data_IF_639321040566
#
_entry.id   IF_639321040566
#
_cell.length_a   1.000
_cell.length_b   1.000
_cell.length_c   1.000
_cell.angle_alpha   90.00
_cell.angle_beta   90.00
_cell.angle_gamma   90.00
#
_symmetry.space_group_name_H-M   'P 1'
#
loop_
_entity.id
_entity.type
_entity.pdbx_description
1 polymer ?
#
# COMPACT_ATOMS: atom_id res chain seq x y z
N UNK A 1 3.77 18.38 36.50
CA UNK A 1 2.91 17.67 35.40
C UNK A 1 3.60 17.20 34.03
N UNK A 2 4.27 16.03 33.59
CA UNK A 2 4.13 15.75 32.28
C UNK A 2 2.73 15.78 31.33
N UNK A 3 3.26 16.96 30.66
CA UNK A 3 1.59 16.92 29.61
C UNK A 3 1.79 15.56 28.97
N UNK A 4 0.47 15.07 28.50
CA UNK A 4 -0.07 13.69 27.76
C UNK A 4 0.67 14.12 26.60
N UNK A 5 1.65 13.24 25.66
CA UNK A 5 1.96 13.68 24.58
C UNK A 5 1.09 13.30 23.52
N UNK A 6 0.74 14.38 22.82
CA UNK A 6 -0.09 14.04 21.30
C UNK A 6 0.20 14.05 20.02
N UNK A 7 0.27 13.29 19.31
CA UNK A 7 0.94 13.65 17.89
C UNK A 7 0.01 13.60 17.02
N UNK A 8 0.24 14.65 16.24
CA UNK A 8 -0.63 14.69 15.06
C UNK A 8 -0.15 14.34 13.50
N UNK A 9 -0.72 13.36 13.31
CA UNK A 9 -0.05 12.85 11.95
C UNK A 9 -0.65 13.34 10.86
N UNK A 10 0.13 14.19 9.54
CA UNK A 10 -0.77 14.29 8.45
C UNK A 10 -0.28 13.60 6.93
N UNK A 11 -1.15 12.60 6.79
CA UNK A 11 -0.84 11.86 5.80
C UNK A 11 -2.32 11.83 4.70
N UNK A 12 -2.33 12.69 3.89
CA UNK A 12 -4.02 12.81 3.02
C UNK A 12 -4.15 12.00 1.78
N UNK A 13 -3.35 11.13 1.17
CA UNK A 13 -3.34 10.41 -0.08
C UNK A 13 -1.44 10.00 -0.12
N UNK A 14 -1.56 8.65 -0.92
CA UNK A 14 -2.37 7.86 -1.70
C UNK A 14 -2.56 6.56 -0.50
N UNK A 15 -3.40 5.82 -0.83
CA UNK A 15 -4.14 4.69 -0.32
C UNK A 15 -2.69 4.03 -0.43
N UNK A 16 -2.11 3.51 -1.16
CA UNK A 16 -0.98 2.42 -0.93
C UNK A 16 -0.44 3.15 -0.30
N UNK A 17 0.63 4.11 0.07
CA UNK A 17 0.97 5.41 1.06
C UNK A 17 0.86 4.88 2.55
N UNK A 18 -0.37 5.06 2.67
CA UNK A 18 -0.84 5.15 3.83
C UNK A 18 -0.75 3.40 4.13
N UNK A 19 -1.02 2.64 3.27
CA UNK A 19 -1.12 1.33 3.85
C UNK A 19 0.86 1.10 4.08
N UNK A 20 1.82 1.64 3.85
CA UNK A 20 3.05 1.20 3.76
C UNK A 20 3.09 1.85 5.19
N UNK A 21 2.20 2.82 5.78
CA UNK A 21 2.83 3.33 7.11
C UNK A 21 2.14 2.57 7.96
N UNK A 22 0.87 1.36 8.03
CA UNK A 22 0.48 0.87 9.09
C UNK A 22 1.16 0.01 9.85
N UNK A 23 2.09 -0.67 9.58
CA UNK A 23 3.29 -1.67 10.51
C UNK A 23 4.21 -0.18 11.40
N UNK A 24 4.24 0.89 10.60
CA UNK A 24 4.72 2.14 12.15
C UNK A 24 3.87 2.55 12.78
N UNK A 25 2.41 2.58 12.44
CA UNK A 25 1.55 2.54 13.23
C UNK A 25 1.41 1.61 14.24
N UNK A 26 1.27 0.27 14.17
CA UNK A 26 1.46 -0.64 15.09
C UNK A 26 2.75 -0.55 16.01
N UNK A 27 3.85 -0.73 15.79
CA UNK A 27 4.97 -0.23 16.69
C UNK A 27 4.97 0.45 17.53
N UNK A 28 4.45 1.93 16.96
CA UNK A 28 3.84 2.70 17.55
C UNK A 28 3.01 3.11 18.82
N UNK A 29 1.47 2.13 18.25
CA UNK A 29 0.78 2.35 19.16
C UNK A 29 1.08 1.08 20.69
N UNK A 30 1.75 0.32 19.99
CA UNK A 30 2.31 -0.94 20.90
C UNK A 30 3.57 -0.63 21.96
N UNK A 31 4.38 -0.05 21.23
CA UNK A 31 5.72 0.57 22.21
C UNK A 31 5.05 2.25 23.11
N UNK A 32 4.05 2.57 22.59
CA UNK A 32 3.73 3.82 23.42
C UNK A 32 2.26 4.35 23.48
N UNK A 33 1.54 3.30 24.25
CA UNK A 33 0.27 2.98 24.50
C UNK A 33 -0.53 4.23 25.41
N UNK A 34 0.67 5.28 25.99
CA UNK A 34 -0.07 6.10 26.90
C UNK A 34 0.49 7.43 25.83
N UNK A 35 0.57 7.36 24.48
CA UNK A 35 0.63 8.25 23.85
C UNK A 35 -0.58 8.34 22.94
N UNK A 36 -1.58 9.33 22.92
CA UNK A 36 -2.18 9.93 21.95
C UNK A 36 -2.06 10.20 20.22
N UNK A 37 -2.44 9.41 19.53
CA UNK A 37 -1.77 9.49 18.30
C UNK A 37 -3.49 10.19 17.55
N UNK A 38 -3.30 11.32 16.85
CA UNK A 38 -4.13 11.80 15.66
C UNK A 38 -3.71 12.02 14.21
N UNK A 39 -4.21 11.00 13.72
CA UNK A 39 -3.94 10.84 12.07
C UNK A 39 -4.69 11.84 11.95
N UNK A 40 -4.72 12.63 10.73
CA UNK A 40 -5.46 13.45 9.82
C UNK A 40 -5.22 13.06 8.79
N UNK A 41 -6.36 12.12 7.65
CA UNK A 41 -6.52 11.79 6.24
C UNK A 41 -8.02 12.12 5.81
N UNK A 42 -8.51 11.66 4.88
CA UNK A 42 -9.22 11.38 3.80
C UNK A 42 -10.34 10.08 4.93
N UNK A 43 -11.73 10.98 4.38
CA UNK A 43 -12.63 9.42 4.80
C UNK A 43 -12.90 8.48 4.47
N UNK A 44 -12.59 8.35 3.69
CA UNK A 44 -12.33 6.96 2.42
C UNK A 44 -11.03 5.99 2.96
N UNK A 45 -10.34 6.52 3.84
CA UNK A 45 -9.30 5.55 4.86
C UNK A 45 -9.36 5.16 6.35
N UNK A 46 -10.63 5.63 6.90
CA UNK A 46 -11.21 5.60 7.85
C UNK A 46 -11.20 3.68 8.41
N UNK A 47 -11.60 2.96 7.50
CA UNK A 47 -11.63 1.58 7.39
C UNK A 47 -10.00 0.80 8.52
N UNK A 48 -8.90 1.50 7.84
CA UNK A 48 -7.09 1.24 7.77
C UNK A 48 -6.97 1.42 9.25
N UNK A 49 -7.43 2.35 10.32
CA UNK A 49 -7.48 2.62 11.10
C UNK A 49 -8.26 1.87 12.35
N UNK A 50 -9.23 1.31 12.38
CA UNK A 50 -10.31 0.63 13.10
C UNK A 50 -9.55 -0.27 14.02
N UNK A 51 -8.47 -0.81 13.96
CA UNK A 51 -7.50 -1.73 14.54
C UNK A 51 -6.78 -1.16 16.22
N UNK A 52 -6.66 0.72 15.65
CA UNK A 52 -6.18 0.96 16.62
C UNK A 52 -6.77 1.50 18.06
N UNK A 53 -6.34 1.08 19.23
CA UNK A 53 -6.87 2.12 19.98
C UNK A 53 -6.74 3.27 20.53
N UNK A 54 -5.66 3.28 20.17
CA UNK A 54 -4.77 4.92 20.51
C UNK A 54 -4.36 5.72 19.55
N UNK A 55 -5.05 5.33 18.57
CA UNK A 55 -4.88 6.66 17.18
C UNK A 55 -6.10 6.73 16.90
N UNK A 56 -6.97 7.85 16.61
CA UNK A 56 -7.86 8.94 16.78
C UNK A 56 -8.07 9.66 14.99
N UNK A 57 -8.60 8.79 14.36
CA UNK A 57 -8.89 9.12 12.81
C UNK A 57 -9.41 10.42 12.47
N UNK A 58 -9.29 11.65 12.50
CA UNK A 58 -9.79 12.69 11.44
C UNK A 58 -10.10 12.75 10.55
N UNK A 59 -11.06 12.65 9.80
CA UNK A 59 -11.64 12.70 8.76
C UNK A 59 -11.66 13.89 8.07
N UNK A 60 -11.13 14.36 6.46
CA UNK A 60 -10.78 15.55 6.31
C UNK A 60 -11.50 15.55 4.85
N UNK A 61 -12.58 16.22 4.59
CA UNK A 61 -12.71 16.02 3.09
C UNK A 61 -12.41 17.71 2.67
N UNK A 62 -10.86 17.25 1.92
CA UNK A 62 -9.68 18.48 1.39
C UNK A 62 -10.90 18.80 0.23
N UNK A 63 -11.17 18.13 -0.68
CA UNK A 63 -11.53 18.46 -1.82
C UNK A 63 -12.51 19.42 -1.84
N UNK A 64 -13.72 19.77 -0.92
CA UNK A 64 -14.80 20.65 -0.30
C UNK A 64 -14.60 21.46 0.60
N UNK A 65 -13.85 21.06 1.34
CA UNK A 65 -14.22 21.59 2.60
C UNK A 65 -12.93 22.72 3.08
N UNK A 66 -12.08 22.38 2.23
CA UNK A 66 -10.35 22.68 2.66
C UNK A 66 -9.69 23.49 1.51
N UNK A 67 -10.37 23.83 0.31
CA UNK A 67 -9.41 24.76 -1.09
C UNK A 67 -8.97 25.85 -0.92
N UNK A 68 -8.33 26.03 -1.21
CA UNK A 68 -7.18 27.41 -1.51
C UNK A 68 -6.70 27.42 -0.19
N UNK A 69 -6.18 28.67 0.11
CA UNK A 69 -5.40 29.31 1.46
C UNK A 69 -6.07 29.39 2.46
N UNK A 70 -7.48 29.89 2.27
CA UNK A 70 -8.09 30.31 3.33
C UNK A 70 -8.64 28.71 3.61
N UNK A 71 -8.83 27.21 3.05
CA UNK A 71 -9.22 26.28 3.12
C UNK A 71 -8.22 25.39 4.20
N UNK A 72 -6.52 25.57 4.24
CA UNK A 72 -5.55 25.68 4.75
C UNK A 72 -5.87 26.16 5.96
N UNK A 73 -5.61 26.84 6.27
CA UNK A 73 -6.13 27.78 7.18
C UNK A 73 -6.90 27.37 8.11
N UNK A 74 -8.62 27.55 7.96
CA UNK A 74 -9.50 26.86 8.68
C UNK A 74 -9.06 25.48 9.10
N UNK A 75 -8.63 24.48 7.93
CA UNK A 75 -8.03 23.38 8.24
C UNK A 75 -6.78 23.31 9.50
N UNK A 76 -5.67 24.35 9.35
CA UNK A 76 -5.13 24.72 10.63
C UNK A 76 -5.61 24.58 11.91
N UNK A 77 -6.82 25.64 12.04
CA UNK A 77 -7.41 25.75 13.16
C UNK A 77 -7.98 24.75 14.01
N UNK A 78 -8.78 23.89 13.07
CA UNK A 78 -9.38 22.44 13.48
C UNK A 78 -7.95 21.27 14.05
N UNK A 79 -7.00 21.28 13.03
CA UNK A 79 -6.03 20.78 13.73
C UNK A 79 -5.62 21.04 15.03
N UNK A 80 -5.18 21.98 15.03
CA UNK A 80 -5.10 22.93 16.37
C UNK A 80 -5.75 22.58 17.39
N UNK A 81 -6.87 22.25 17.30
CA UNK A 81 -8.47 21.60 18.67
C UNK A 81 -7.55 20.64 18.96
N UNK A 82 -7.23 19.61 18.56
CA UNK A 82 -6.34 18.47 18.91
C UNK A 82 -5.66 18.54 20.00
N UNK A 83 -4.61 19.71 20.14
CA UNK A 83 -3.74 20.21 21.28
C UNK A 83 -2.73 19.46 20.93
N UNK A 84 -1.87 19.19 19.87
CA UNK A 84 -0.62 18.19 19.63
C UNK A 84 0.20 18.87 20.44
N UNK A 85 1.31 18.50 20.99
CA UNK A 85 2.56 18.10 21.17
C UNK A 85 3.57 17.86 20.01
N UNK A 86 3.14 17.33 19.27
CA UNK A 86 4.32 16.90 18.42
C UNK A 86 3.30 16.94 17.01
N UNK A 87 4.18 17.33 15.79
CA UNK A 87 3.58 16.84 14.19
C UNK A 87 4.46 16.10 12.97
N UNK A 88 4.01 15.21 13.03
CA UNK A 88 4.78 14.14 11.78
C UNK A 88 3.60 14.71 11.11
N UNK A 89 4.47 15.21 9.93
CA UNK A 89 4.02 15.25 8.66
C UNK A 89 4.97 14.58 7.55
N UNK A 90 3.82 13.16 7.49
CA UNK A 90 4.10 12.19 6.29
C UNK A 90 3.83 12.17 4.88
N UNK A 91 3.36 13.29 4.83
CA UNK A 91 3.11 13.78 3.31
C UNK A 91 3.52 14.61 2.37
N UNK A 92 3.82 15.73 2.98
CA UNK A 92 5.37 17.15 3.01
C UNK A 92 4.86 17.21 1.14
N UNK A 93 3.51 17.77 1.45
CA UNK A 93 3.14 18.51 -0.25
C UNK A 93 2.67 19.81 0.56
N UNK A 94 2.58 21.04 -0.95
CA UNK A 94 2.58 22.25 -0.03
C UNK A 94 1.20 22.78 1.00
N UNK A 95 0.49 21.59 0.99
CA UNK A 95 -1.11 22.40 1.98
C UNK A 95 -0.20 21.84 3.32
N UNK A 96 0.54 20.73 3.88
CA UNK A 96 0.81 20.31 4.79
C UNK A 96 2.03 20.63 5.28
N UNK A 97 2.54 21.34 3.79
CA UNK A 97 3.86 22.31 4.45
C UNK A 97 3.56 23.73 5.44
N UNK A 98 2.38 24.22 4.62
CA UNK A 98 1.81 25.68 4.86
C UNK A 98 1.79 25.32 6.06
N UNK A 99 0.45 24.45 6.94
CA UNK A 99 0.02 23.53 7.83
C UNK A 99 1.45 23.69 9.26
N UNK A 100 2.22 22.59 8.60
CA UNK A 100 3.32 22.58 9.52
C UNK A 100 4.37 23.82 9.82
N UNK A 101 3.84 24.63 8.80
CA UNK A 101 4.96 26.07 9.22
C UNK A 101 4.29 27.20 10.17
N UNK A 102 2.77 26.86 10.08
CA UNK A 102 1.60 27.68 11.01
C UNK A 102 2.54 27.02 12.34
N UNK A 103 2.63 25.65 12.63
CA UNK A 103 2.79 24.77 13.85
C UNK A 103 3.54 25.40 14.42
N UNK A 104 5.24 25.36 13.30
CA UNK A 104 6.62 26.00 13.98
C UNK A 104 6.53 27.07 14.30
N UNK A 105 5.99 28.28 13.85
CA UNK A 105 5.48 29.87 14.18
C UNK A 105 4.94 29.85 15.58
N UNK A 106 4.06 29.07 16.34
CA UNK A 106 3.25 28.51 17.52
C UNK A 106 4.47 27.68 18.18
N UNK A 107 5.66 27.48 18.02
CA UNK A 107 6.68 27.30 18.68
C UNK A 107 6.33 25.32 19.12
N UNK A 108 5.60 25.09 17.91
CA UNK A 108 5.43 22.79 18.10
C UNK A 108 6.10 22.20 17.62
N UNK A 109 6.37 21.57 17.84
CA UNK A 109 7.83 20.14 17.31
C UNK A 109 6.98 19.73 16.45
N UNK A 110 7.66 19.80 15.04
CA UNK A 110 7.29 19.42 13.43
C UNK A 110 8.49 18.96 12.82
N UNK A 111 8.15 17.54 12.67
CA UNK A 111 8.95 16.79 11.58
C UNK A 111 8.79 16.70 10.09
N UNK A 112 8.95 16.46 9.45
CA UNK A 112 8.39 15.71 7.89
C UNK A 112 9.27 15.12 7.38
N UNK A 113 8.70 13.96 6.35
CA UNK A 113 9.14 13.24 5.28
C UNK A 113 10.47 13.54 5.03
N UNK A 114 11.30 13.22 5.08
CA UNK A 114 12.19 12.80 3.05
C UNK A 114 11.94 12.00 2.02
N UNK A 115 11.85 12.79 1.49
CA UNK A 115 10.82 11.93 0.11
C UNK A 115 11.89 10.93 -0.89
N UNK A 116 13.31 11.51 -0.67
CA UNK A 116 14.20 11.05 -1.44
C UNK A 116 15.10 11.53 -3.08
N UNK A 117 13.93 12.87 -3.01
CA UNK A 117 13.54 13.15 -4.67
C UNK A 117 15.06 13.34 -5.41
N UNK A 118 15.93 13.46 -4.76
CA UNK A 118 16.71 13.26 -5.55
C UNK A 118 17.75 12.38 -6.05
N UNK A 119 17.54 11.50 -5.20
CA UNK A 119 18.17 10.01 -4.77
C UNK A 119 16.69 8.64 -6.26
N UNK A 120 15.49 9.04 -6.03
CA UNK A 120 14.02 8.52 -6.98
C UNK A 120 14.86 8.95 -8.37
N UNK A 121 15.18 10.97 -8.66
CA UNK A 121 15.32 11.12 -9.86
C UNK A 121 16.34 10.59 -10.44
N UNK A 122 17.48 10.04 -9.57
CA UNK A 122 19.02 9.74 -10.11
C UNK A 122 18.45 7.75 -10.43
N UNK A 123 17.77 7.68 -9.85
CA UNK A 123 17.47 6.28 -10.13
C UNK A 123 16.59 6.09 -11.22
N UNK A 124 15.41 7.15 -11.78
CA UNK A 124 14.87 6.86 -13.16
C UNK A 124 15.66 7.62 -14.63
N UNK A 125 16.88 8.32 -13.64
CA UNK A 125 17.21 8.65 -15.16
C UNK A 125 17.90 7.67 -16.54
N UNK A 126 17.72 7.47 -17.35
CA UNK A 126 17.89 7.05 -18.60
C UNK A 126 19.22 7.20 -18.77
N UNK A 127 20.02 8.50 -18.83
CA UNK A 127 21.35 8.25 -18.82
C UNK A 127 22.05 8.65 -17.19
N UNK A 128 23.05 8.16 -17.10
CA UNK A 128 23.94 8.20 -15.91
C UNK A 128 22.84 7.86 -14.84
N UNK A 129 22.14 6.57 -15.16
CA UNK A 129 21.42 5.85 -14.10
C UNK A 129 22.40 5.36 -12.88
N UNK A 130 22.06 5.95 -11.87
CA UNK A 130 22.30 5.05 -10.45
C UNK A 130 21.08 4.01 -9.95
N UNK A 131 21.38 2.90 -10.20
CA UNK A 131 20.39 1.44 -10.18
C UNK A 131 21.14 1.03 -8.97
N UNK A 132 20.56 1.94 -7.78
CA UNK A 132 20.83 1.11 -6.29
C UNK A 132 19.47 1.04 -5.16
N UNK A 133 19.18 0.18 -4.31
CA UNK A 133 18.05 0.27 -3.53
C UNK A 133 17.57 1.67 -3.04
N UNK A 134 16.84 2.07 -3.06
CA UNK A 134 16.99 3.56 -2.14
C UNK A 134 16.21 3.05 -0.74
N UNK A 135 16.33 3.88 0.64
CA UNK A 135 15.79 3.48 1.76
C UNK A 135 13.93 3.38 1.41
N UNK A 136 13.41 2.26 2.09
CA UNK A 136 12.33 2.05 1.46
C UNK A 136 11.49 3.07 2.79
N UNK A 137 10.31 3.44 2.13
CA UNK A 137 8.97 4.31 2.58
C UNK A 137 8.89 4.30 4.19
N UNK A 138 8.92 2.91 4.31
CA UNK A 138 8.48 2.66 5.50
C UNK A 138 9.25 3.05 6.65
N UNK A 139 10.55 2.75 6.39
CA UNK A 139 11.99 3.24 7.60
C UNK A 139 11.78 5.00 7.01
N UNK A 140 11.34 5.61 5.98
CA UNK A 140 11.72 7.25 6.00
C UNK A 140 10.33 7.79 6.94
N UNK A 141 8.76 6.86 6.68
CA UNK A 141 8.51 7.35 8.36
C UNK A 141 8.50 7.43 9.38
N UNK A 142 9.23 5.35 9.93
CA UNK A 142 9.89 5.72 11.12
C UNK A 142 10.85 6.59 11.65
N UNK A 143 11.82 7.07 10.84
CA UNK A 143 12.91 8.65 10.77
C UNK A 143 12.39 9.34 11.18
N UNK A 144 11.05 9.94 10.89
CA UNK A 144 9.88 11.47 11.08
C UNK A 144 9.84 11.29 13.03
N UNK A 145 9.00 9.68 13.33
CA UNK A 145 8.63 9.34 14.65
C UNK A 145 9.71 9.74 15.78
N UNK A 146 11.19 8.74 15.05
CA UNK A 146 12.44 9.16 15.75
C UNK A 146 13.00 9.93 16.31
N UNK A 147 12.64 11.04 15.29
CA UNK A 147 13.34 12.81 15.05
C UNK A 147 12.27 13.07 16.12
N UNK A 148 10.96 13.20 16.57
CA UNK A 148 9.92 13.74 17.35
C UNK A 148 10.38 12.97 18.76
N UNK A 149 11.15 12.25 19.23
CA UNK A 149 11.67 11.49 20.50
C UNK A 149 10.45 10.17 20.71
N UNK A 150 10.20 9.54 19.52
CA UNK A 150 9.25 8.30 19.05
C UNK A 150 9.97 7.05 18.22
N UNK A 151 11.01 6.46 18.73
CA UNK A 151 11.82 5.45 18.19
C UNK A 151 10.87 4.32 18.11
N UNK A 152 11.28 3.21 16.99
CA UNK A 152 10.57 2.27 17.18
C UNK A 152 11.61 1.20 16.55
N UNK A 153 11.53 0.25 16.92
CA UNK A 153 12.59 -1.09 15.91
C UNK A 153 11.25 -1.80 15.82
N UNK A 154 11.16 -2.20 14.51
CA UNK A 154 10.40 -3.39 13.50
C UNK A 154 11.08 -3.70 12.21
N UNK A 155 11.13 -5.21 12.95
CA UNK A 155 11.68 -6.50 12.12
C UNK A 155 10.69 -7.13 11.45
N UNK A 156 9.66 -7.15 12.21
CA UNK A 156 8.47 -8.35 11.88
C UNK A 156 7.41 -7.20 11.73
N UNK A 157 6.26 -7.51 11.09
CA UNK A 157 4.99 -6.76 11.09
C UNK A 157 4.24 -7.46 12.02
N UNK A 158 4.01 -6.88 13.40
CA UNK A 158 3.26 -7.31 14.12
C UNK A 158 1.59 -7.28 13.06
N UNK A 159 0.86 -8.56 13.34
CA UNK A 159 -0.42 -9.37 12.51
C UNK A 159 -1.09 -8.43 13.11
N UNK A 160 -2.78 -8.23 12.49
CA UNK A 160 -3.67 -8.09 13.27
C UNK A 160 -4.35 -8.94 14.03
N UNK A 161 -4.81 -8.63 14.77
CA UNK A 161 -5.77 -9.77 15.52
C UNK A 161 -7.04 -9.71 15.41
N UNK A 162 -7.80 -9.65 14.42
CA UNK A 162 -9.08 -9.79 13.46
C UNK A 162 -9.05 -10.60 12.97
N UNK A 163 -9.75 -12.02 13.12
CA UNK A 163 -9.77 -12.96 11.85
C UNK A 163 -11.30 -13.00 11.52
N UNK A 164 -12.22 -12.22 11.00
CA UNK A 164 -13.35 -12.36 11.05
C UNK A 164 -13.43 -12.17 9.46
N UNK A 165 -13.87 -13.12 8.73
CA UNK A 165 -14.80 -13.65 7.64
C UNK A 165 -16.12 -13.15 7.56
N UNK A 166 -16.21 -11.84 6.55
CA UNK A 166 -17.15 -11.38 6.49
C UNK A 166 -18.65 -12.51 5.56
N UNK A 167 -19.26 -12.64 6.50
CA UNK A 167 -20.72 -13.71 6.53
C UNK A 167 -20.78 -14.43 5.42
N UNK A 168 -21.13 -13.38 4.10
CA UNK A 168 -21.30 -13.93 2.68
C UNK A 168 -20.14 -14.64 2.12
N UNK A 169 -18.84 -14.48 2.96
CA UNK A 169 -17.91 -15.25 2.34
C UNK A 169 -17.81 -16.69 2.48
N UNK A 170 -17.99 -16.80 3.85
CA UNK A 170 -18.01 -17.82 5.23
C UNK A 170 -18.28 -18.90 4.19
N UNK A 171 -19.17 -19.45 3.11
CA UNK A 171 -19.99 -20.20 2.45
C UNK A 171 -18.89 -20.60 2.00
N UNK A 172 -18.35 -19.71 1.21
CA UNK A 172 -17.44 -20.03 -0.07
C UNK A 172 -16.02 -20.17 0.19
N UNK A 173 -15.72 -19.55 1.11
CA UNK A 173 -13.84 -20.20 1.74
C UNK A 173 -14.31 -21.45 2.70
N UNK A 174 -15.44 -21.85 2.94
CA UNK A 174 -15.73 -23.46 3.88
C UNK A 174 -15.72 -24.51 3.35
N UNK A 175 -16.38 -24.12 1.79
CA UNK A 175 -17.25 -24.90 0.75
C UNK A 175 -16.39 -25.91 0.18
N UNK A 176 -14.84 -25.69 0.44
CA UNK A 176 -13.38 -27.10 0.30
C UNK A 176 -12.49 -26.85 0.84
N UNK A 177 -11.36 -27.54 0.79
CA UNK A 177 -10.19 -27.39 1.39
C UNK A 177 -9.07 -26.35 0.27
N UNK A 178 -9.50 -25.82 -0.47
CA UNK A 178 -8.81 -25.41 -1.74
C UNK A 178 -7.81 -24.25 -0.84
N UNK A 179 -6.91 -23.80 -1.28
CA UNK A 179 -6.21 -22.17 -0.97
C UNK A 179 -6.13 -21.30 -1.63
N UNK A 180 -6.57 -20.36 -0.80
CA UNK A 180 -7.43 -18.67 -1.69
C UNK A 180 -5.78 -18.16 -2.19
N UNK A 181 -6.55 -18.00 -3.63
CA UNK A 181 -5.36 -16.43 -3.77
C UNK A 181 -5.62 -15.49 -4.59
N UNK A 182 -5.24 -14.23 -3.40
CA UNK A 182 -5.97 -12.92 -4.08
C UNK A 182 -5.65 -12.43 -5.42
N UNK A 183 -5.97 -12.03 -6.23
CA UNK A 183 -4.90 -11.76 -7.45
C UNK A 183 -5.56 -10.03 -7.95
N UNK A 184 -4.99 -8.88 -8.03
CA UNK A 184 -5.08 -7.84 -8.19
C UNK A 184 -4.31 -7.50 -9.09
N UNK A 185 -5.14 -7.38 -10.00
CA UNK A 185 -4.47 -7.03 -11.66
C UNK A 185 -4.39 -5.65 -11.91
N UNK A 186 -4.87 -4.69 -11.40
CA UNK A 186 -4.78 -3.33 -11.44
C UNK A 186 -3.87 -2.60 -11.21
N UNK A 187 -3.60 -1.68 -11.31
CA UNK A 187 -2.82 -0.41 -10.70
C UNK A 187 -3.17 1.25 -11.26
N UNK A 188 -2.82 2.33 -10.77
CA UNK A 188 -3.41 3.82 -10.79
C UNK A 188 -2.71 4.36 -12.23
N UNK A 189 -1.82 3.50 -12.73
CA UNK A 189 -1.16 3.63 -13.94
C UNK A 189 -0.96 2.51 -15.20
N UNK A 190 -0.77 2.75 -15.90
CA UNK A 190 -0.26 1.55 -17.00
C UNK A 190 0.77 1.15 -17.06
N UNK A 191 1.84 2.04 -16.29
CA UNK A 191 3.07 1.48 -16.42
C UNK A 191 3.43 0.04 -15.35
N UNK A 192 2.61 0.43 -14.72
CA UNK A 192 2.15 -0.66 -12.77
C UNK A 192 1.15 -1.60 -13.45
N UNK A 193 0.56 -1.65 -14.42
CA UNK A 193 -0.33 -2.69 -14.92
C UNK A 193 0.02 -4.22 -15.59
N UNK A 194 -0.03 -5.07 -15.29
CA UNK A 194 0.53 -6.43 -16.20
C UNK A 194 -0.67 -6.14 -17.12
N UNK A 195 -0.08 -6.75 -18.19
CA UNK A 195 -0.87 -6.75 -19.75
C UNK A 195 -2.41 -7.99 -19.24
N UNK A 196 -3.68 -7.54 -19.20
CA UNK A 196 -4.67 -8.23 -18.61
C UNK A 196 -4.52 -9.41 -19.77
N UNK A 197 -4.72 -9.63 -21.04
CA UNK A 197 -4.21 -10.67 -21.44
C UNK A 197 -3.15 -12.02 -21.15
N UNK A 198 -1.84 -11.34 -20.77
CA UNK A 198 -1.15 -12.31 -19.56
C UNK A 198 -1.58 -12.52 -18.26
N UNK A 199 -2.19 -11.83 -17.47
CA UNK A 199 -3.07 -12.30 -16.28
C UNK A 199 -3.92 -13.05 -16.07
N UNK A 200 -4.68 -13.18 -17.35
CA UNK A 200 -5.87 -14.27 -17.64
C UNK A 200 -5.24 -15.44 -17.89
N UNK A 201 -3.75 -15.50 -18.47
CA UNK A 201 -3.36 -17.29 -18.65
C UNK A 201 -2.61 -17.53 -17.34
N UNK A 202 -2.80 -16.46 -16.37
CA UNK A 202 -1.80 -16.94 -14.67
C UNK A 202 -3.36 -17.56 -13.90
N UNK A 203 -4.32 -16.63 -14.53
CA UNK A 203 -6.01 -16.83 -13.69
C UNK A 203 -6.20 -18.09 -14.23
N UNK A 204 -6.47 -18.80 -15.24
CA UNK A 204 -6.72 -19.41 -15.97
C UNK A 204 -5.78 -20.83 -15.66
N UNK A 205 -4.63 -20.98 -15.60
CA UNK A 205 -3.80 -22.17 -14.94
C UNK A 205 -4.36 -22.56 -13.21
N UNK A 206 -3.99 -21.34 -12.53
CA UNK A 206 -3.89 -21.12 -11.00
C UNK A 206 -5.64 -21.72 -10.68
N UNK A 207 -6.39 -21.52 -11.27
CA UNK A 207 -8.19 -21.32 -11.05
C UNK A 207 -8.35 -22.97 -11.15
N UNK A 208 -7.40 -24.28 -11.50
CA UNK A 208 -7.84 -25.26 -11.90
C UNK A 208 -7.49 -26.25 -10.09
N UNK A 209 -6.89 -25.74 -9.53
CA UNK A 209 -6.68 -26.77 -8.42
C UNK A 209 -6.76 -25.53 -7.14
N UNK A 210 -6.91 -23.91 -7.45
CA UNK A 210 -6.83 -23.10 -6.34
C UNK A 210 -8.05 -22.11 -6.92
N UNK A 211 -8.83 -21.52 -5.25
CA UNK A 211 -9.59 -20.24 -5.23
C UNK A 211 -9.02 -19.03 -5.49
N UNK A 212 -9.73 -18.34 -6.36
CA UNK A 212 -8.97 -17.36 -6.94
C UNK A 212 -10.06 -16.06 -6.40
N UNK A 213 -9.56 -15.11 -5.67
CA UNK A 213 -10.46 -13.46 -5.29
C UNK A 213 -10.02 -12.81 -5.87
N UNK A 214 -10.66 -12.18 -7.22
CA UNK A 214 -10.58 -11.57 -7.70
C UNK A 214 -10.44 -9.95 -7.52
N UNK A 215 -9.49 -8.74 -6.72
CA UNK A 215 -9.56 -7.69 -6.25
C UNK A 215 -9.40 -6.50 -7.05
N UNK A 216 -10.41 -5.32 -6.86
CA UNK A 216 -10.31 -4.28 -7.95
C UNK A 216 -10.88 -3.08 -6.97
N UNK A 217 -11.27 -1.90 -7.54
CA UNK A 217 -11.70 -1.01 -6.57
C UNK A 217 -12.34 -0.16 -8.08
N UNK A 218 -13.73 0.42 -8.52
CA UNK A 218 -14.50 1.22 -8.98
C UNK A 218 -15.08 -0.06 -10.15
N UNK A 219 -16.56 0.94 -10.46
CA UNK A 219 -16.55 0.39 -11.61
C UNK A 219 -16.51 -0.55 -12.71
N UNK A 220 -15.45 0.37 -13.61
CA UNK A 220 -14.32 -0.36 -14.83
C UNK A 220 -13.45 -1.41 -14.58
N UNK A 221 -12.95 -1.70 -13.12
CA UNK A 221 -12.19 -2.67 -13.05
C UNK A 221 -13.55 -4.12 -12.53
N UNK A 222 -14.48 -3.73 -11.71
CA UNK A 222 -15.55 -4.51 -11.16
C UNK A 222 -15.99 -5.19 -12.80
N UNK A 223 -16.61 -3.96 -13.60
CA UNK A 223 -17.18 -5.07 -14.94
C UNK A 223 -16.08 -5.74 -15.55
N UNK A 224 -15.14 -6.00 -15.75
CA UNK A 224 -13.80 -6.30 -16.28
C UNK A 224 -13.81 -7.71 -15.35
N UNK A 225 -13.25 -7.81 -14.05
CA UNK A 225 -13.57 -9.18 -13.25
C UNK A 225 -14.19 -9.71 -13.17
N UNK A 226 -15.65 -9.52 -13.96
CA UNK A 226 -17.55 -9.76 -13.56
C UNK A 226 -17.29 -10.70 -15.08
N UNK A 227 -16.48 -10.74 -16.14
CA UNK A 227 -16.34 -11.16 -17.01
C UNK A 227 -15.68 -12.33 -17.08
N UNK A 228 -14.47 -12.42 -16.15
CA UNK A 228 -13.69 -13.67 -15.70
C UNK A 228 -14.37 -14.40 -14.90
N UNK A 229 -14.87 -13.91 -13.86
CA UNK A 229 -15.90 -14.99 -12.68
C UNK A 229 -17.04 -15.58 -13.55
N UNK A 230 -17.35 -14.59 -14.71
CA UNK A 230 -18.28 -16.07 -15.41
C UNK A 230 -17.81 -16.46 -16.67
N UNK A 231 -16.44 -16.75 -17.00
CA UNK A 231 -15.54 -17.61 -17.52
C UNK A 231 -15.14 -18.76 -16.82
N UNK A 232 -14.80 -18.46 -15.46
CA UNK A 232 -13.98 -19.25 -14.86
C UNK A 232 -14.53 -19.75 -13.19
N UNK A 233 -14.94 -21.19 -13.19
CA UNK A 233 -16.10 -21.37 -12.07
C UNK A 233 -15.07 -20.95 -10.56
N UNK A 234 -13.90 -20.90 -10.98
CA UNK A 234 -13.16 -21.23 -9.33
C UNK A 234 -12.97 -19.68 -8.86
N UNK A 235 -13.42 -18.61 -9.42
CA UNK A 235 -13.18 -16.90 -9.43
C UNK A 235 -13.84 -16.78 -8.45
N UNK A 236 -13.78 -15.59 -7.72
CA UNK A 236 -14.82 -15.04 -7.18
C UNK A 236 -14.52 -13.08 -7.28
N UNK A 237 -15.62 -12.18 -7.41
CA UNK A 237 -15.40 -10.99 -7.42
C UNK A 237 -15.31 -9.86 -6.23
N UNK A 238 -14.30 -10.01 -5.43
CA UNK A 238 -14.03 -9.29 -4.16
C UNK A 238 -14.81 -8.19 -4.44
N UNK A 239 -14.57 -7.04 -5.67
CA UNK A 239 -15.01 -5.44 -5.90
C UNK A 239 -16.44 -5.94 -5.83
N UNK A 240 -16.93 -6.61 -7.09
CA UNK A 240 -18.87 -6.35 -6.51
C UNK A 240 -18.93 -6.71 -5.50
N UNK A 241 -18.29 -7.53 -4.44
CA UNK A 241 -19.70 -8.49 -3.40
C UNK A 241 -19.42 -7.76 -2.31
N UNK A 242 -18.17 -6.94 -2.18
CA UNK A 242 -17.79 -6.69 -0.66
C UNK A 242 -17.61 -5.05 -0.68
N UNK A 243 -17.79 -4.11 0.06
CA UNK A 243 -17.37 -3.30 0.39
C UNK A 243 -15.63 -3.37 0.76
N UNK A 244 -14.74 -1.85 1.08
CA UNK A 244 -13.72 -1.85 1.14
C UNK A 244 -13.26 -2.16 2.57
N UNK A 245 -14.61 -2.09 3.62
CA UNK A 245 -13.86 -2.75 5.18
C UNK A 245 -13.93 -4.38 5.00
N UNK A 246 -14.72 -4.50 4.59
CA UNK A 246 -15.28 -6.32 3.99
C UNK A 246 -13.65 -6.88 3.06
N UNK A 247 -13.39 -6.11 2.34
CA UNK A 247 -12.00 -6.37 2.13
C UNK A 247 -11.08 -6.67 2.74
N UNK A 248 -10.68 -5.66 3.58
CA UNK A 248 -9.79 -5.63 4.70
C UNK A 248 -9.58 -6.75 5.01
N UNK A 249 -10.84 -7.40 5.76
CA UNK A 249 -11.31 -8.72 6.64
C UNK A 249 -10.60 -9.61 5.92
N UNK A 250 -10.93 -9.65 4.43
CA UNK A 250 -10.59 -11.24 3.56
C UNK A 250 -8.85 -11.36 4.04
N UNK A 251 -8.32 -10.63 3.63
CA UNK A 251 -6.81 -10.66 3.14
C UNK A 251 -6.20 -11.52 4.54
N UNK A 252 -6.05 -11.96 5.75
CA UNK A 252 -6.03 -12.82 6.52
C UNK A 252 -5.99 -14.28 6.01
N UNK A 253 -6.95 -14.51 5.24
CA UNK A 253 -7.72 -15.75 5.14
C UNK A 253 -7.03 -16.39 3.91
N UNK A 254 -6.40 -15.32 2.75
CA UNK A 254 -5.41 -15.79 1.84
C UNK A 254 -4.42 -16.51 1.66
N UNK A 255 -3.79 -17.94 1.03
CA UNK A 255 -2.73 -17.77 1.48
C UNK A 255 -1.80 -17.69 0.38
N UNK A 256 -1.82 -16.81 -0.80
CA UNK A 256 -1.09 -16.10 -1.23
C UNK A 256 -1.65 -14.85 -1.94
N UNK A 257 -1.51 -13.81 -2.01
CA UNK A 257 -1.49 -12.81 -3.29
C UNK A 257 -0.54 -12.00 -4.28
N UNK A 258 -1.25 -12.27 -5.51
CA UNK A 258 -0.61 -11.33 -6.60
C UNK A 258 -1.14 -10.37 -7.16
N UNK A 259 0.10 -9.06 -6.92
CA UNK A 259 -0.66 -7.72 -7.08
C UNK A 259 0.33 -7.01 -7.69
N UNK A 260 0.51 -6.32 -8.51
CA UNK A 260 1.21 -5.21 -8.96
C UNK A 260 1.35 -4.17 -7.64
N UNK A 261 2.21 -3.12 -8.16
CA UNK A 261 3.31 -2.16 -7.69
C UNK A 261 1.78 -1.34 -7.07
N UNK A 262 0.95 -1.44 -6.12
CA UNK A 262 -0.46 -1.31 -5.67
C UNK A 262 -1.02 -1.60 -4.26
N UNK A 263 -1.97 -0.84 -4.20
CA UNK A 263 -2.11 -1.16 -2.58
C UNK A 263 -2.82 -2.05 -2.34
N UNK A 264 -3.39 -3.21 -3.07
CA UNK A 264 -3.32 -4.82 -2.69
C UNK A 264 -2.00 -5.38 -1.98
N UNK A 265 -1.38 -5.06 -2.58
CA UNK A 265 0.23 -5.89 -1.91
C UNK A 265 0.61 -5.00 -0.77
N UNK A 266 0.47 -4.32 -0.24
CA UNK A 266 0.58 -3.64 1.01
C UNK A 266 -0.22 -4.22 1.95
N UNK A 267 -1.52 -4.53 1.59
CA UNK A 267 -2.84 -4.71 2.74
C UNK A 267 -2.76 -6.22 2.97
N UNK A 268 -2.23 -7.27 1.83
CA UNK A 268 -1.84 -8.33 2.08
C UNK A 268 -0.29 -8.66 3.15
N UNK A 269 0.50 -7.80 2.31
CA UNK A 269 1.70 -7.61 3.50
C UNK A 269 1.21 -7.85 4.88
N UNK A 270 0.51 -6.41 5.26
CA UNK A 270 -0.11 -6.21 6.40
C UNK A 270 -0.58 -7.04 7.35
N UNK A 271 -1.45 -8.47 6.47
CA UNK A 271 -1.89 -9.00 6.77
C UNK A 271 -1.56 -10.81 7.09
N UNK A 272 -0.29 -10.13 7.19
CA UNK A 272 0.87 -11.37 7.43
C UNK A 272 1.20 -12.34 5.68
N UNK A 273 0.53 -12.15 4.51
CA UNK A 273 0.29 -13.03 3.48
C UNK A 273 1.45 -12.89 3.01
N UNK A 274 1.72 -13.48 2.24
CA UNK A 274 3.04 -14.09 0.87
C UNK A 274 2.31 -13.26 0.01
N UNK A 275 3.04 -12.13 -0.26
CA UNK A 275 3.01 -11.48 -1.75
C UNK A 275 3.85 -11.52 -3.22
N UNK A 276 3.43 -12.08 -4.12
CA UNK A 276 4.06 -11.72 -5.47
C UNK A 276 3.71 -10.01 -5.91
N UNK A 277 4.63 -9.80 -6.01
CA UNK A 277 4.63 -8.36 -6.72
C UNK A 277 5.26 -8.13 -7.95
N UNK A 278 4.06 -7.88 -9.11
CA UNK A 278 4.64 -7.62 -10.32
C UNK A 278 5.16 -6.43 -11.02
N UNK A 279 6.40 -6.14 -11.16
CA UNK A 279 7.28 -4.77 -11.28
C UNK A 279 7.44 -4.19 -12.89
N UNK A 280 6.45 -3.49 -13.63
CA UNK A 280 6.67 -3.21 -14.95
C UNK A 280 7.68 -1.66 -15.43
N UNK A 281 7.39 -0.30 -15.54
CA UNK A 281 8.10 0.77 -15.38
C UNK A 281 8.58 1.06 -14.18
N UNK A 282 8.15 1.01 -12.97
CA UNK A 282 8.67 0.45 -11.32
C UNK A 282 9.78 -0.22 -11.45
N UNK A 283 10.34 -0.44 -9.97
CA UNK A 283 10.75 -1.40 -9.58
C UNK A 283 11.03 -1.30 -8.13
N UNK A 284 11.53 -2.48 -6.90
CA UNK A 284 11.17 -2.50 -5.69
C UNK A 284 12.25 -1.80 -5.17
N UNK A 285 13.43 -1.09 -5.82
CA UNK A 285 14.68 -0.61 -5.54
C UNK A 285 14.04 1.08 -5.44
N UNK A 286 12.71 1.48 -5.77
CA UNK A 286 11.88 3.40 -5.46
C UNK A 286 11.59 2.91 -4.08
N UNK A 287 11.65 1.91 -3.67
CA UNK A 287 11.44 1.59 -1.42
C UNK A 287 10.00 1.60 -1.79
N UNK A 288 9.41 1.16 -2.66
CA UNK A 288 7.27 0.86 -2.35
C UNK A 288 7.44 -0.38 -2.26
N UNK A 289 8.34 -1.40 -2.16
CA UNK A 289 7.82 -2.84 -2.03
C UNK A 289 7.01 -3.29 -0.65
N UNK A 290 6.47 -4.20 -0.86
CA UNK A 290 5.42 -4.55 0.58
C UNK A 290 6.26 -5.22 1.48
N UNK A 291 6.33 -4.34 2.75
CA UNK A 291 7.04 -4.83 4.03
C UNK A 291 7.26 -6.16 4.20
N UNK A 292 8.48 -6.36 4.67
CA UNK A 292 8.53 -7.76 5.50
C UNK A 292 8.26 -9.23 4.23
N UNK A 293 8.09 -8.72 3.40
CA UNK A 293 7.95 -10.01 1.50
C UNK A 293 9.53 -10.13 1.26
N UNK A 294 9.85 -11.25 1.00
CA UNK A 294 11.17 -11.67 0.37
C UNK A 294 11.71 -11.23 -1.10
N UNK A 295 12.83 -10.83 -1.08
CA UNK A 295 13.42 -10.12 -2.65
C UNK A 295 12.72 -10.56 -3.78
N UNK A 296 12.57 -12.01 -3.48
CA UNK A 296 12.49 -12.78 -4.59
C UNK A 296 10.86 -12.99 -5.11
N UNK A 297 10.13 -12.28 -4.10
CA UNK A 297 8.66 -12.25 -4.24
C UNK A 297 8.28 -11.14 -5.47
N UNK A 298 9.44 -10.46 -6.09
CA UNK A 298 9.42 -9.11 -6.84
C UNK A 298 10.00 -9.50 -8.17
N UNK A 299 8.76 -9.64 -9.12
CA UNK A 299 8.88 -9.94 -10.15
C UNK A 299 9.55 -9.38 -11.21
N UNK A 300 10.32 -8.91 -11.45
CA UNK A 300 10.54 -7.68 -12.50
C UNK A 300 10.50 -7.70 -13.56
N UNK A 301 10.78 -6.73 -14.66
CA UNK A 301 10.58 -6.46 -15.93
C UNK A 301 12.17 -6.92 -16.15
N UNK A 302 12.50 -7.42 -17.76
CA UNK A 302 13.54 -7.48 -17.79
C UNK A 302 14.45 -6.19 -17.81
N UNK A 303 15.53 -6.41 -17.62
CA UNK A 303 16.50 -5.06 -17.77
C UNK A 303 17.70 -5.09 -18.72
N UNK A 304 18.01 -6.23 -19.02
CA UNK A 304 18.82 -6.60 -20.44
C UNK A 304 18.36 -6.22 -21.29
N UNK A 305 17.19 -6.70 -21.53
CA UNK A 305 16.36 -5.97 -22.58
C UNK A 305 16.13 -4.73 -22.44
N UNK A 306 15.48 -3.79 -21.01
CA UNK A 306 15.19 -3.10 -21.39
C UNK A 306 16.13 -1.80 -19.87
N UNK A 307 17.28 -1.53 -20.07
CA UNK A 307 18.48 -1.48 -18.95
C UNK A 307 17.78 -0.14 -18.53
N UNK A 308 16.71 0.71 -19.37
CA UNK A 308 16.23 2.18 -18.61
C UNK A 308 15.01 1.75 -17.43
N UNK A 309 14.94 0.86 -17.30
CA UNK A 309 13.70 0.56 -15.39
C UNK A 309 14.65 1.05 -14.43
N UNK A 310 14.40 1.58 -13.25
CA UNK A 310 12.90 2.20 -13.53
C UNK A 310 12.54 3.65 -14.37
N UNK A 311 11.84 3.09 -15.56
CA UNK A 311 11.87 4.53 -16.37
C UNK A 311 10.87 5.32 -15.03
N UNK A 312 10.15 4.91 -14.21
CA UNK A 312 9.31 5.85 -13.48
C UNK A 312 9.16 5.44 -11.72
N UNK A 313 9.27 6.38 -10.91
CA UNK A 313 8.91 5.96 -9.54
C UNK A 313 7.12 5.66 -9.09
N UNK A 314 6.11 6.00 -10.14
CA UNK A 314 4.77 5.90 -10.23
C UNK A 314 4.37 5.46 -11.35
N UNK A 315 4.80 4.87 -12.19
CA UNK A 315 4.75 4.39 -13.46
C UNK A 315 3.54 5.28 -14.53
N UNK A 316 3.72 6.45 -13.96
CA UNK A 316 2.94 7.47 -15.21
C UNK A 316 3.24 7.58 -16.49
N UNK A 317 4.69 7.00 -16.93
CA UNK A 317 4.87 7.53 -17.90
C UNK A 317 5.95 6.52 -18.58
N UNK A 318 5.54 5.88 -19.53
CA UNK A 318 6.08 4.70 -20.59
C UNK A 318 6.77 5.56 -21.46
N UNK A 319 8.26 5.65 -21.57
CA UNK A 319 8.89 5.90 -22.63
C UNK A 319 8.79 5.02 -24.00
N UNK A 320 8.98 5.73 -24.90
CA UNK A 320 8.80 5.33 -26.19
C UNK A 320 9.65 4.18 -26.34
N UNK A 321 9.15 3.13 -27.08
CA UNK A 321 10.50 1.52 -27.10
C UNK A 321 9.90 0.91 -25.90
N UNK A 322 9.76 1.36 -24.27
CA UNK A 322 9.49 0.62 -23.53
C UNK A 322 8.01 -0.39 -23.06
N UNK A 323 6.76 -0.01 -24.48
CA UNK A 323 5.71 -0.62 -24.03
C UNK A 323 5.65 -1.91 -23.71
N UNK A 324 6.51 -2.82 -24.10
CA UNK A 324 6.32 -4.36 -23.82
C UNK A 324 7.40 -4.31 -22.94
N UNK A 325 8.00 -3.61 -22.03
CA UNK A 325 8.56 -4.36 -21.24
C UNK A 325 8.30 -5.28 -20.45
N UNK A 326 7.22 -4.63 -19.79
CA UNK A 326 6.10 -5.86 -18.84
C UNK A 326 5.83 -6.97 -19.28
N UNK A 327 6.12 -6.82 -20.89
CA UNK A 327 5.42 -8.51 -21.29
C UNK A 327 6.85 -9.21 -21.21
N UNK A 328 7.80 -9.14 -20.98
CA UNK A 328 9.15 -9.72 -20.63
C UNK A 328 8.89 -10.74 -19.38
N UNK A 329 7.73 -10.51 -18.56
CA UNK A 329 7.88 -11.52 -17.54
C UNK A 329 6.74 -12.50 -17.86
N UNK A 330 7.24 -13.28 -18.01
CA UNK A 330 6.25 -14.75 -18.54
C UNK A 330 4.82 -15.20 -17.75
N UNK A 331 4.09 -15.46 -17.86
CA UNK A 331 3.05 -15.98 -17.37
C UNK A 331 2.94 -17.47 -16.54
N UNK A 332 4.03 -18.10 -17.11
CA UNK A 332 4.98 -19.03 -16.50
C UNK A 332 5.60 -18.64 -15.20
N UNK A 333 6.73 -17.91 -15.47
CA UNK A 333 7.42 -17.32 -14.45
C UNK A 333 6.71 -17.13 -13.08
N UNK A 334 5.33 -16.39 -12.99
CA UNK A 334 4.33 -16.02 -11.93
C UNK A 334 3.61 -17.21 -11.56
N UNK A 335 3.50 -18.22 -12.50
CA UNK A 335 2.82 -19.22 -12.09
C UNK A 335 3.83 -20.33 -11.28
N UNK A 336 4.98 -20.40 -11.57
CA UNK A 336 5.82 -20.98 -10.68
C UNK A 336 6.29 -20.40 -9.52
N UNK A 337 6.59 -19.14 -9.57
CA UNK A 337 6.20 -18.58 -8.27
C UNK A 337 5.05 -18.71 -7.39
N UNK A 338 3.63 -18.40 -7.99
CA UNK A 338 2.92 -19.20 -7.15
C UNK A 338 2.74 -20.31 -6.54
N UNK A 339 3.10 -21.49 -7.44
CA UNK A 339 2.98 -22.68 -6.54
C UNK A 339 4.47 -22.99 -5.73
N UNK A 340 5.80 -22.57 -5.74
CA UNK A 340 6.66 -22.43 -4.61
C UNK A 340 6.04 -22.11 -3.56
N UNK A 341 5.63 -20.52 -3.36
CA UNK A 341 5.16 -20.06 -2.42
C UNK A 341 4.27 -21.17 -1.41
N UNK A 342 3.08 -21.64 -2.42
CA UNK A 342 1.98 -22.28 -1.69
C UNK A 342 2.35 -24.01 -0.94
N UNK A 343 3.44 -24.38 -1.81
CA UNK A 343 4.10 -25.58 -1.37
C UNK A 343 5.00 -25.29 -0.02
N UNK A 344 5.53 -24.08 -0.09
CA UNK A 344 6.22 -24.53 0.88
C UNK A 344 5.53 -23.85 2.31
N UNK A 345 4.52 -23.66 2.01
CA UNK A 345 3.32 -22.82 3.27
C UNK A 345 2.44 -24.31 4.02
N UNK A 346 3.31 -25.09 3.10
CA UNK A 346 2.38 -26.67 3.09
C UNK A 346 3.53 -27.34 4.34
N UNK A 347 4.63 -27.09 4.69
CA UNK A 347 5.55 -27.97 5.40
C UNK A 347 5.72 -26.61 6.60
#
# INVERSE_FOLDING_TARGET
>A
MKRDKKVLILRFSSLGDIAIMIPVLRALSKKYPNVEFNLASRPKMAPLFEEFVNINFIPLDLDNDYKGLNGIYKLFKILKLTKPTHIADLHFVIRTRIIGLLFKILGYRVKSIDKGRKQKKALTRIKNKHFEPLTPTIFRYSKVFSKLGFSIDFTKSELPHNNFLPEKLKKVFYADKKKWIGIAPFASFEGKTYPLNLMQQVIVFLQRDYKILLLGNGKKEEDLLSVWTKAYSNCWNASKELDFKEQLMVFPFLDLVISMDSLNGHLASNAGVPVITLWGQTHPYAGFAPFGQPEDNSICSDRIKYPGIPTSIYGKKIPRGYENAFRTISPKAVIEKAIEILEENNN
#
